data_IF_955289575325
#
_entry.id   IF_955289575325
#
_cell.length_a   1.000
_cell.length_b   1.000
_cell.length_c   1.000
_cell.angle_alpha   90.00
_cell.angle_beta   90.00
_cell.angle_gamma   90.00
#
_symmetry.space_group_name_H-M   'P 1'
#
loop_
_entity.id
_entity.type
_entity.pdbx_description
1 polymer ?
#
# COMPACT_ATOMS: atom_id res chain seq x y z
N UNK A 1 -21.39 -22.47 12.09
CA UNK A 1 -21.57 -22.51 10.75
C UNK A 1 -21.52 -20.54 10.48
N UNK A 2 -22.92 -20.18 10.53
CA UNK A 2 -23.41 -19.05 10.24
C UNK A 2 -22.78 -18.06 11.03
N UNK A 3 -22.52 -18.47 12.47
CA UNK A 3 -21.46 -17.72 13.44
C UNK A 3 -20.02 -17.45 12.94
N UNK A 4 -19.56 -18.24 12.11
CA UNK A 4 -17.99 -18.43 11.85
C UNK A 4 -18.27 -17.77 10.44
N UNK A 5 -18.85 -17.79 9.88
CA UNK A 5 -18.80 -16.79 8.86
C UNK A 5 -18.99 -15.26 8.80
N UNK A 6 -19.73 -14.66 9.69
CA UNK A 6 -19.83 -14.03 10.18
C UNK A 6 -18.99 -13.27 10.81
N UNK A 7 -17.88 -14.29 11.84
CA UNK A 7 -16.92 -13.78 12.57
C UNK A 7 -15.35 -13.56 11.24
N UNK A 8 -15.15 -14.77 10.32
CA UNK A 8 -14.58 -14.70 9.22
C UNK A 8 -14.75 -12.93 7.99
N UNK A 9 -16.18 -12.45 8.06
CA UNK A 9 -16.21 -11.06 7.61
C UNK A 9 -15.84 -9.83 8.14
N UNK A 10 -16.33 -10.20 9.75
CA UNK A 10 -15.83 -9.16 10.24
C UNK A 10 -14.42 -8.85 10.49
N UNK A 11 -13.56 -9.78 10.69
CA UNK A 11 -11.92 -9.91 10.60
C UNK A 11 -11.98 -9.38 9.24
N UNK A 12 -12.38 -9.65 8.01
CA UNK A 12 -11.82 -9.25 6.99
C UNK A 12 -12.13 -8.07 6.69
N UNK A 13 -13.41 -7.50 6.70
CA UNK A 13 -13.59 -5.94 6.83
C UNK A 13 -12.16 -5.46 7.42
N UNK A 14 -12.16 -6.18 8.91
CA UNK A 14 -10.83 -5.13 9.85
C UNK A 14 -9.92 -4.83 9.17
N UNK A 15 -9.39 -5.85 8.66
CA UNK A 15 -7.91 -6.12 8.13
C UNK A 15 -7.72 -5.09 6.94
N UNK A 16 -8.95 -5.26 5.89
CA UNK A 16 -9.20 -4.01 4.15
C UNK A 16 -8.95 -2.96 4.69
N UNK A 17 -9.47 -2.15 5.98
CA UNK A 17 -9.49 -1.40 6.41
C UNK A 17 -8.34 -0.87 7.07
N UNK A 18 -7.30 -1.91 7.71
CA UNK A 18 -6.04 -1.64 8.06
C UNK A 18 -5.27 -1.51 6.74
N UNK A 19 -5.52 -2.25 5.96
CA UNK A 19 -4.40 -2.38 4.65
C UNK A 19 -4.61 -1.03 3.79
N UNK A 20 -5.91 -0.54 4.22
CA UNK A 20 -5.99 0.81 3.58
C UNK A 20 -5.69 1.74 4.24
N UNK A 21 -5.85 2.01 5.55
CA UNK A 21 -4.82 2.86 6.69
C UNK A 21 -3.18 2.79 6.20
N UNK A 22 -2.46 1.75 5.97
CA UNK A 22 -1.21 1.36 5.60
C UNK A 22 -1.11 1.65 4.32
N UNK A 23 -1.95 1.76 3.47
CA UNK A 23 -1.34 2.32 1.92
C UNK A 23 -1.49 3.96 1.84
N UNK A 24 -2.40 4.42 2.76
CA UNK A 24 -2.53 6.05 2.90
C UNK A 24 -1.05 6.68 3.58
N UNK A 25 -0.51 5.60 5.18
CA UNK A 25 0.22 6.19 5.19
C UNK A 25 1.91 5.64 4.30
N UNK A 26 1.35 4.81 4.02
CA UNK A 26 2.42 4.67 3.11
C UNK A 26 2.73 5.31 1.60
N UNK A 27 1.65 5.90 1.02
CA UNK A 27 1.49 6.74 0.01
C UNK A 27 2.47 8.44 0.16
N UNK A 28 2.06 9.01 2.04
CA UNK A 28 2.12 10.03 2.34
C UNK A 28 4.14 9.99 2.46
N UNK A 29 4.30 8.96 3.37
CA UNK A 29 5.88 8.27 3.59
C UNK A 29 6.48 8.77 1.78
N UNK A 30 5.87 8.01 0.96
CA UNK A 30 6.55 7.81 -0.43
C UNK A 30 6.63 9.48 -0.92
N UNK A 31 5.09 10.23 -0.77
CA UNK A 31 5.23 11.62 -0.97
C UNK A 31 6.13 12.64 -0.17
N UNK A 32 6.72 12.17 0.93
CA UNK A 32 7.87 12.74 1.38
C UNK A 32 9.15 12.64 1.07
N UNK A 33 9.38 11.31 0.93
CA UNK A 33 10.31 11.04 0.05
C UNK A 33 10.91 11.02 -1.17
N UNK A 34 9.82 11.48 -2.00
CA UNK A 34 9.98 11.80 -3.37
C UNK A 34 10.38 13.16 -3.57
N UNK A 35 9.34 13.91 -2.53
CA UNK A 35 10.22 15.70 -2.82
C UNK A 35 11.11 15.63 -1.63
N UNK A 36 11.36 15.00 -1.08
CA UNK A 36 12.87 15.32 -0.36
C UNK A 36 14.05 14.56 -1.55
N UNK A 37 13.70 13.96 -2.42
CA UNK A 37 14.26 13.03 -3.75
C UNK A 37 14.63 14.85 -5.00
N UNK A 38 13.29 14.80 -5.07
CA UNK A 38 13.76 15.87 -5.90
C UNK A 38 14.46 17.09 -5.61
N UNK A 39 13.99 17.94 -4.17
CA UNK A 39 14.60 18.95 -3.76
C UNK A 39 15.99 18.65 -3.78
N UNK A 40 16.33 17.64 -3.25
CA UNK A 40 17.84 17.31 -2.68
C UNK A 40 19.14 16.74 -3.85
N UNK A 41 18.07 15.80 -4.54
CA UNK A 41 19.17 15.31 -5.56
C UNK A 41 18.49 15.26 -7.30
N UNK A 42 17.65 15.95 -7.40
CA UNK A 42 16.87 16.52 -8.44
C UNK A 42 16.75 15.17 -9.75
N UNK A 43 16.42 14.12 -8.92
CA UNK A 43 16.30 12.59 -9.60
C UNK A 43 14.87 12.67 -10.50
N UNK A 44 15.05 12.29 -11.37
CA UNK A 44 14.05 11.80 -12.18
C UNK A 44 13.12 10.33 -11.58
N UNK A 45 14.09 9.76 -10.74
CA UNK A 45 13.31 8.32 -10.41
C UNK A 45 12.34 8.77 -9.27
N UNK A 46 12.74 10.15 -8.37
CA UNK A 46 11.91 10.53 -7.53
C UNK A 46 10.38 11.16 -8.14
N UNK A 47 10.46 11.69 -9.32
CA UNK A 47 9.41 12.09 -9.83
C UNK A 47 8.05 10.79 -10.24
N UNK A 48 9.01 9.45 -10.33
CA UNK A 48 7.98 8.26 -10.50
C UNK A 48 7.91 8.00 -9.14
N UNK A 49 8.25 8.29 -7.65
CA UNK A 49 7.86 8.31 -6.76
C UNK A 49 6.86 8.62 -6.53
N UNK A 50 6.70 10.13 -6.31
CA UNK A 50 5.03 10.63 -6.44
C UNK A 50 4.04 9.89 -7.16
N UNK A 51 4.65 9.80 -8.81
CA UNK A 51 3.36 8.76 -9.34
C UNK A 51 2.81 8.06 -8.64
N UNK A 52 3.71 7.17 -8.13
CA UNK A 52 3.24 5.98 -7.43
C UNK A 52 2.40 6.30 -6.25
N UNK A 53 3.32 7.02 -5.53
CA UNK A 53 2.14 7.46 -4.22
C UNK A 53 0.89 7.77 -4.46
N UNK A 54 0.99 8.67 -6.14
CA UNK A 54 -0.79 9.32 -6.25
C UNK A 54 -1.76 8.00 -6.22
N UNK A 55 -1.10 7.11 -7.24
CA UNK A 55 -1.63 5.86 -7.31
C UNK A 55 -2.19 4.76 -6.46
N UNK A 56 -1.18 4.91 -5.65
CA UNK A 56 -1.39 4.26 -4.20
C UNK A 56 -2.63 4.77 -3.36
N UNK A 57 -2.78 5.83 -3.34
CA UNK A 57 -3.96 6.81 -2.76
C UNK A 57 -5.00 6.52 -3.76
N UNK A 58 -4.93 6.62 -4.70
CA UNK A 58 -5.88 6.05 -5.58
C UNK A 58 -6.60 4.82 -5.24
N UNK A 59 -5.84 3.76 -5.54
CA UNK A 59 -6.33 1.89 -5.04
C UNK A 59 -6.50 2.21 -3.63
N UNK A 60 -6.09 2.88 -2.62
CA UNK A 60 -6.36 2.71 -1.39
C UNK A 60 -8.13 3.33 -1.45
N UNK A 61 -8.37 4.30 -1.92
CA UNK A 61 -9.93 4.57 -2.16
C UNK A 61 -10.83 3.80 -2.61
N UNK A 62 -10.63 2.53 -3.83
CA UNK A 62 -10.66 1.58 -4.22
C UNK A 62 -10.85 0.13 -3.58
N UNK A 63 -9.80 0.16 -2.60
CA UNK A 63 -9.93 -0.66 -1.84
C UNK A 63 -11.12 -0.60 -0.73
N UNK A 64 -11.31 0.78 -0.30
CA UNK A 64 -12.64 0.92 1.02
C UNK A 64 -13.68 0.44 0.05
N UNK A 65 -14.09 0.71 -1.38
CA UNK A 65 -15.13 0.55 -1.58
C UNK A 65 -15.05 -1.05 -2.76
N UNK A 66 -14.29 -1.52 -1.97
CA UNK A 66 -14.38 -3.16 -2.22
C UNK A 66 -14.11 -3.99 -3.77
N UNK A 67 -13.42 -2.75 -4.28
CA UNK A 67 -13.54 -3.10 -6.24
C UNK A 67 -12.44 -3.79 -6.36
N UNK A 68 -12.85 -5.08 -6.76
CA UNK A 68 -11.99 -6.09 -6.99
C UNK A 68 -10.68 -5.83 -7.73
N UNK A 69 -10.68 -5.36 -9.08
CA UNK A 69 -9.76 -4.83 -9.32
C UNK A 69 -8.46 -4.18 -8.68
N UNK A 70 -8.92 -3.21 -7.75
CA UNK A 70 -8.00 -2.56 -7.00
C UNK A 70 -7.05 -3.16 -5.84
N UNK A 71 -7.26 -4.52 -5.46
CA UNK A 71 -6.73 -5.60 -4.92
C UNK A 71 -5.20 -5.72 -5.74
N UNK A 72 -5.22 -6.36 -7.17
CA UNK A 72 -4.20 -6.30 -8.15
C UNK A 72 -3.29 -5.18 -7.92
N UNK A 73 -3.65 -4.33 -8.11
CA UNK A 73 -3.44 -2.91 -8.09
C UNK A 73 -2.31 -2.50 -6.77
N UNK A 74 -3.37 -2.82 -5.86
CA UNK A 74 -2.44 -2.64 -4.68
C UNK A 74 -1.19 -3.57 -4.65
N UNK A 75 -1.53 -5.26 -4.69
CA UNK A 75 -0.04 -6.19 -4.84
C UNK A 75 1.17 -5.41 -5.48
N UNK A 76 0.80 -4.91 -6.77
CA UNK A 76 1.68 -4.30 -7.98
C UNK A 76 2.23 -3.41 -7.36
N UNK A 77 1.56 -2.33 -6.87
CA UNK A 77 2.40 -0.83 -5.77
C UNK A 77 3.02 -1.40 -5.02
N UNK A 78 2.68 -2.05 -3.90
CA UNK A 78 3.77 -2.31 -2.94
C UNK A 78 4.98 -2.90 -3.43
N UNK A 79 5.27 -3.68 -4.59
CA UNK A 79 5.80 -4.40 -4.88
C UNK A 79 7.45 -3.41 -5.67
N UNK A 80 6.33 -2.58 -6.14
CA UNK A 80 7.28 -1.07 -6.82
C UNK A 80 7.71 -0.48 -5.83
N UNK A 81 6.74 -0.17 -4.86
CA UNK A 81 7.27 0.90 -3.66
C UNK A 81 8.55 0.28 -3.37
N UNK A 82 8.40 -1.49 -2.53
CA UNK A 82 9.88 -1.93 -1.93
C UNK A 82 10.94 -1.15 -3.10
N UNK A 83 10.95 -1.30 -4.46
CA UNK A 83 12.04 -1.06 -5.32
C UNK A 83 12.60 0.68 -5.37
N UNK A 84 11.49 1.09 -5.28
CA UNK A 84 11.56 2.52 -4.99
C UNK A 84 12.26 2.90 -4.05
N UNK A 85 11.99 2.27 -2.66
CA UNK A 85 12.40 2.82 -1.23
C UNK A 85 13.67 2.25 -1.15
N UNK A 86 14.18 1.32 -2.15
CA UNK A 86 15.74 0.90 -2.02
C UNK A 86 16.41 2.39 -2.25
N UNK A 87 15.97 3.25 -3.07
CA UNK A 87 16.49 4.03 -3.74
C UNK A 87 16.44 5.58 -3.00
N UNK A 88 15.70 5.81 -2.04
CA UNK A 88 15.11 6.65 -1.28
C UNK A 88 16.19 7.01 -0.03
N UNK A 89 15.88 8.07 0.41
CA UNK A 89 16.81 8.50 1.84
C UNK A 89 16.74 7.62 2.65
N UNK A 90 17.88 7.11 3.60
CA UNK A 90 17.80 5.60 4.17
C UNK A 90 16.57 6.02 5.37
N UNK A 91 16.42 6.84 5.76
CA UNK A 91 15.13 6.85 7.19
C UNK A 91 13.49 6.61 6.16
N UNK A 92 13.31 7.29 4.90
CA UNK A 92 12.21 7.16 4.41
C UNK A 92 11.97 5.66 3.64
N UNK A 93 13.51 5.30 3.13
CA UNK A 93 13.38 4.12 2.85
C UNK A 93 12.85 2.89 3.59
N UNK A 94 13.96 2.75 4.52
CA UNK A 94 13.72 1.57 5.44
C UNK A 94 12.11 1.43 5.86
N UNK A 95 11.59 2.52 6.57
CA UNK A 95 10.21 2.62 7.04
C UNK A 95 9.24 2.31 5.93
N UNK A 96 9.33 2.94 4.55
CA UNK A 96 8.19 2.29 3.34
C UNK A 96 8.63 1.33 3.39
N UNK A 97 9.97 0.50 3.13
CA UNK A 97 9.93 -1.12 3.20
C UNK A 97 9.02 -1.70 3.74
N UNK A 98 9.43 -1.30 4.71
CA UNK A 98 8.54 -2.57 6.14
C UNK A 98 7.26 -2.13 6.39
N UNK A 99 6.36 -0.88 5.76
CA UNK A 99 5.13 -0.45 5.73
C UNK A 99 4.83 -1.40 4.23
N UNK A 100 5.34 -1.45 3.20
CA UNK A 100 5.25 -2.12 2.26
C UNK A 100 5.39 -3.80 2.32
N UNK A 101 6.10 -3.88 2.83
CA UNK A 101 6.14 -5.45 3.54
C UNK A 101 4.74 -6.01 4.09
N UNK A 102 4.47 -5.11 5.49
CA UNK A 102 3.64 -5.34 6.21
C UNK A 102 2.33 -5.52 5.15
N UNK A 103 1.85 -4.49 4.93
CA UNK A 103 0.80 -4.11 3.99
C UNK A 103 0.62 -5.59 2.55
N UNK A 104 2.12 -6.09 2.28
CA UNK A 104 1.46 -6.98 1.40
C UNK A 104 1.33 -8.03 1.90
N UNK A 105 2.09 -8.53 2.95
CA UNK A 105 1.53 -9.77 4.23
C UNK A 105 0.29 -9.52 4.18
N UNK A 106 -0.28 -8.60 4.76
CA UNK A 106 -1.79 -8.76 4.85
C UNK A 106 -2.54 -8.50 3.89
N UNK A 107 -1.98 -8.17 2.85
CA UNK A 107 -2.93 -8.54 1.30
C UNK A 107 -3.02 -9.98 1.06
N UNK A 108 -2.12 -10.85 1.06
CA UNK A 108 -1.98 -11.58 0.81
C UNK A 108 -2.46 -12.75 1.98
N UNK A 109 -3.02 -12.32 3.09
CA UNK A 109 -4.10 -13.20 4.22
C UNK A 109 -5.03 -13.75 3.33
N UNK A 110 -5.22 -14.63 3.95
CA UNK A 110 -6.65 -15.40 3.22
C UNK A 110 -7.96 -14.22 3.44
N UNK A 111 -8.24 -13.82 4.73
CA UNK A 111 -9.52 -13.11 4.89
C UNK A 111 -9.51 -11.73 4.11
N UNK A 112 -8.39 -11.11 3.75
CA UNK A 112 -8.03 -10.06 2.61
C UNK A 112 -9.13 -10.39 1.46
N UNK A 113 -8.23 -11.33 1.12
CA UNK A 113 -7.86 -12.21 -0.61
C UNK A 113 -9.82 -12.28 -0.55
N UNK A 114 -10.14 -13.13 0.09
CA UNK A 114 -11.65 -13.64 0.27
C UNK A 114 -12.66 -12.01 0.09
N UNK A 115 -12.29 -10.74 0.50
CA UNK A 115 -13.18 -10.11 0.03
C UNK A 115 -13.26 -9.29 -1.10
N UNK A 116 -12.11 -9.48 -1.82
CA UNK A 116 -11.96 -9.24 -3.66
C UNK A 116 -12.41 -10.32 -4.76
N UNK A 117 -12.65 -12.07 -4.28
CA UNK A 117 -12.81 -13.12 -5.01
C UNK A 117 -14.33 -12.83 -5.24
#
# INVERSE_FOLDING_TARGET
MLSEIGVAQTKGNSQVNLVYILLIINAINGLAAAALGLYWYENALSALGVIIAIAALWVAMGLKNLQKDMYNYAVLLNIVAIVLYLFAPLVFGILGIVLSLITLLLLLSSPVKQQFQ
#
